data_IF_435236492490
#
_entry.id   IF_435236492490
#
_cell.length_a   1.000
_cell.length_b   1.000
_cell.length_c   1.000
_cell.angle_alpha   90.00
_cell.angle_beta   90.00
_cell.angle_gamma   90.00
#
_symmetry.space_group_name_H-M   'P 1'
#
loop_
_entity.id
_entity.type
_entity.pdbx_description
1 polymer ?
#
# COMPACT_ATOMS: atom_id res chain seq x y z
N UNK A 1 -61.03 -15.33 47.91
CA UNK A 1 -61.08 -15.64 46.46
C UNK A 1 -60.32 -14.88 45.34
N UNK A 2 -59.16 -14.64 44.80
CA UNK A 2 -58.60 -14.47 43.83
C UNK A 2 -58.42 -13.14 43.17
N UNK A 3 -57.28 -12.78 42.68
CA UNK A 3 -56.48 -12.91 42.03
C UNK A 3 -55.35 -12.23 41.85
N UNK A 4 -54.33 -13.12 41.04
CA UNK A 4 -52.77 -12.50 40.82
C UNK A 4 -52.95 -11.44 40.14
N UNK A 5 -52.14 -10.61 39.61
CA UNK A 5 -51.13 -10.01 38.77
C UNK A 5 -50.35 -9.38 39.34
N UNK A 6 -49.14 -9.18 39.71
CA UNK A 6 -47.98 -8.67 39.03
C UNK A 6 -47.90 -8.09 38.21
N UNK A 7 -47.81 -6.78 37.25
CA UNK A 7 -47.94 -6.98 35.82
C UNK A 7 -46.47 -5.75 35.38
N UNK A 8 -45.24 -5.77 36.28
CA UNK A 8 -44.10 -5.41 35.75
C UNK A 8 -43.88 -4.86 34.39
N UNK A 9 -44.54 -4.17 34.05
CA UNK A 9 -44.85 -3.94 32.53
C UNK A 9 -43.18 -2.55 32.12
N UNK A 10 -42.35 -3.80 31.79
CA UNK A 10 -40.70 -3.37 31.30
C UNK A 10 -40.84 -2.97 29.73
N UNK A 11 -41.45 -1.72 29.53
CA UNK A 11 -41.29 -1.36 28.25
C UNK A 11 -40.38 -1.41 27.89
N UNK A 12 -39.72 -2.37 26.50
CA UNK A 12 -38.52 -2.80 26.35
C UNK A 12 -38.78 -2.08 24.57
N UNK A 13 -37.75 -0.66 24.87
CA UNK A 13 -37.59 0.21 23.59
C UNK A 13 -37.04 -0.30 22.70
N UNK A 14 -37.45 -0.62 21.98
CA UNK A 14 -36.42 -1.09 20.18
C UNK A 14 -36.23 -0.15 19.73
N UNK A 15 -35.06 0.11 20.11
CA UNK A 15 -34.38 1.29 19.13
C UNK A 15 -33.32 0.84 17.63
N UNK A 16 -34.33 0.59 16.52
CA UNK A 16 -34.14 0.30 15.66
C UNK A 16 -32.95 1.34 14.41
N UNK A 17 -31.61 0.73 15.08
CA UNK A 17 -30.28 1.49 14.38
C UNK A 17 -30.34 1.06 12.87
N UNK A 18 -30.86 1.72 12.18
CA UNK A 18 -30.46 1.54 10.50
C UNK A 18 -29.31 1.91 10.50
N UNK A 19 -28.31 0.89 9.96
CA UNK A 19 -27.28 1.00 9.65
C UNK A 19 -27.06 1.51 8.09
N UNK A 20 -27.25 2.65 7.55
CA UNK A 20 -26.69 2.64 6.20
C UNK A 20 -25.80 2.76 6.13
N UNK A 21 -25.55 1.61 4.67
CA UNK A 21 -24.23 0.91 4.54
C UNK A 21 -23.87 2.17 3.27
N UNK A 22 -22.51 2.31 3.93
CA UNK A 22 -21.82 3.51 3.38
C UNK A 22 -21.19 2.58 2.39
N UNK A 23 -21.38 2.60 0.57
CA UNK A 23 -20.93 2.47 -0.37
C UNK A 23 -19.57 2.37 -0.20
N UNK A 24 -18.79 1.02 -0.24
CA UNK A 24 -17.58 0.85 -0.45
C UNK A 24 -17.10 2.07 -1.46
N UNK A 25 -16.66 2.88 -1.71
CA UNK A 25 -15.68 4.09 -2.25
C UNK A 25 -14.19 3.04 -2.04
N UNK A 26 -14.04 2.05 -3.67
CA UNK A 26 -12.98 1.79 -3.87
C UNK A 26 -12.05 2.73 -4.17
N UNK A 27 -11.57 3.01 -2.67
CA UNK A 27 -10.23 4.15 -2.98
C UNK A 27 -9.16 3.33 -3.72
N UNK A 28 -9.12 2.72 -4.91
CA UNK A 28 -7.38 2.58 -4.96
C UNK A 28 -6.60 3.18 -4.96
N UNK A 29 -6.01 2.99 -3.65
CA UNK A 29 -5.06 3.91 -3.03
C UNK A 29 -4.18 4.20 -4.11
N UNK A 30 -4.19 5.22 -4.19
CA UNK A 30 -3.48 5.69 -5.53
C UNK A 30 -2.35 6.41 -4.55
N UNK A 31 -1.02 5.39 -4.20
CA UNK A 31 0.46 6.23 -3.63
C UNK A 31 0.35 7.47 -4.88
N UNK A 32 -0.06 8.54 -4.39
CA UNK A 32 0.43 9.72 -4.99
C UNK A 32 1.50 10.20 -4.45
N UNK A 33 2.69 10.50 -5.23
CA UNK A 33 3.82 11.31 -4.74
C UNK A 33 3.63 12.48 -3.58
N UNK A 34 4.21 12.38 -2.44
CA UNK A 34 4.20 13.12 -1.01
C UNK A 34 4.49 15.05 -1.65
N UNK A 35 5.26 14.63 -2.71
CA UNK A 35 6.30 15.54 -2.76
C UNK A 35 6.78 15.77 -4.63
N UNK A 36 6.89 16.67 -4.95
CA UNK A 36 7.56 17.48 -7.00
C UNK A 36 8.85 16.81 -6.87
N UNK A 37 9.32 15.80 -6.11
CA UNK A 37 10.95 15.30 -5.95
C UNK A 37 10.68 14.08 -6.99
N UNK A 38 11.64 13.98 -7.59
CA UNK A 38 11.86 12.83 -8.24
C UNK A 38 11.85 11.64 -8.08
N UNK A 39 12.09 11.25 -6.68
CA UNK A 39 12.48 10.26 -5.83
C UNK A 39 10.81 10.02 -5.97
N UNK A 40 9.77 10.62 -5.49
CA UNK A 40 8.73 10.27 -4.87
C UNK A 40 7.50 10.07 -6.32
N UNK A 41 7.84 10.21 -7.18
CA UNK A 41 7.37 9.84 -8.56
C UNK A 41 7.77 8.60 -9.13
N UNK A 42 9.25 8.11 -8.72
CA UNK A 42 9.58 6.59 -8.84
C UNK A 42 9.19 5.46 -7.41
N UNK A 43 9.15 6.22 -6.24
CA UNK A 43 8.39 5.30 -5.33
C UNK A 43 6.92 5.24 -5.51
N UNK A 44 5.81 6.03 -6.21
CA UNK A 44 4.44 6.01 -6.44
C UNK A 44 4.43 5.21 -8.06
N UNK A 45 5.22 5.00 -8.76
CA UNK A 45 5.35 4.06 -10.14
C UNK A 45 5.53 3.03 -9.66
N UNK A 46 6.78 3.00 -8.56
CA UNK A 46 6.99 1.09 -8.24
C UNK A 46 6.35 0.41 -7.14
N UNK A 47 5.13 1.23 -6.38
CA UNK A 47 4.24 0.42 -5.58
C UNK A 47 2.86 -0.08 -7.41
N UNK A 48 2.82 0.83 -8.73
CA UNK A 48 2.14 0.19 -9.09
C UNK A 48 2.19 -1.21 -9.59
N UNK A 49 1.64 -1.15 -11.17
CA UNK A 49 1.25 -2.47 -11.74
C UNK A 49 1.99 -2.32 -12.91
N UNK A 50 2.32 -1.56 -13.39
CA UNK A 50 3.00 -1.17 -15.18
C UNK A 50 4.41 -1.03 -15.01
N UNK A 51 5.51 -2.28 -15.22
CA UNK A 51 6.61 -2.24 -15.23
C UNK A 51 7.25 -1.21 -16.34
N UNK A 52 6.29 -1.01 -17.06
CA UNK A 52 6.73 0.22 -18.44
C UNK A 52 6.71 1.20 -18.05
N UNK A 53 5.59 1.88 -17.11
CA UNK A 53 5.71 2.72 -16.70
C UNK A 53 6.83 3.01 -15.81
N UNK A 54 6.99 2.27 -14.44
CA UNK A 54 8.53 2.41 -13.85
C UNK A 54 9.72 3.00 -14.64
N UNK A 55 9.76 1.98 -15.92
CA UNK A 55 10.26 2.12 -16.68
C UNK A 55 10.96 3.73 -17.45
N UNK A 56 9.28 3.75 -17.76
CA UNK A 56 9.77 5.68 -18.44
C UNK A 56 9.60 6.96 -17.07
N UNK A 57 9.20 6.34 -16.05
CA UNK A 57 9.61 7.40 -14.87
C UNK A 57 11.45 6.98 -14.06
N UNK A 58 11.65 6.16 -14.33
CA UNK A 58 13.20 5.89 -14.36
C UNK A 58 13.87 6.76 -15.37
N UNK A 59 13.56 6.56 -16.61
CA UNK A 59 14.18 7.13 -17.38
C UNK A 59 14.58 8.79 -17.51
N UNK A 60 13.09 8.96 -17.58
CA UNK A 60 12.66 10.31 -16.93
C UNK A 60 13.54 11.51 -16.57
N UNK A 61 13.77 10.37 -15.18
CA UNK A 61 14.59 11.29 -14.05
C UNK A 61 16.05 11.47 -13.91
N UNK A 62 16.82 10.57 -15.02
CA UNK A 62 17.83 10.70 -15.23
C UNK A 62 19.01 10.01 -14.01
N UNK A 63 18.42 9.41 -13.36
CA UNK A 63 18.75 8.72 -12.62
C UNK A 63 19.15 7.28 -13.01
N UNK A 64 20.73 6.58 -12.19
CA UNK A 64 20.72 5.17 -13.01
C UNK A 64 19.95 4.37 -11.75
N UNK A 65 19.63 3.00 -12.57
CA UNK A 65 18.87 1.85 -11.79
C UNK A 65 19.43 1.64 -10.78
N UNK A 66 21.19 1.42 -10.38
CA UNK A 66 22.10 1.47 -9.57
C UNK A 66 21.73 2.40 -8.35
N UNK A 67 21.38 3.51 -8.71
CA UNK A 67 21.63 4.74 -7.92
C UNK A 67 20.20 4.46 -6.99
N UNK A 68 19.05 4.32 -7.69
CA UNK A 68 17.62 3.82 -7.52
C UNK A 68 17.60 2.84 -6.58
N UNK A 69 18.06 2.09 -6.57
CA UNK A 69 17.94 0.57 -6.13
C UNK A 69 18.84 0.60 -4.86
N UNK A 70 19.75 1.60 -4.76
CA UNK A 70 20.65 1.36 -3.35
C UNK A 70 20.65 2.51 -2.62
N UNK A 71 19.72 3.99 -2.70
CA UNK A 71 19.78 5.35 -2.21
C UNK A 71 18.21 5.38 -2.18
N UNK A 72 17.55 5.14 -3.04
CA UNK A 72 15.78 5.72 -3.04
C UNK A 72 15.39 4.92 -1.95
N UNK A 73 14.38 5.92 -0.90
CA UNK A 73 14.12 5.32 -0.17
C UNK A 73 12.39 6.11 -0.29
N UNK A 74 11.38 4.88 -0.05
CA UNK A 74 10.35 5.44 -0.16
C UNK A 74 9.55 4.87 1.86
N UNK A 75 8.80 5.75 1.77
CA UNK A 75 8.53 5.76 3.54
C UNK A 75 9.60 5.17 3.96
N UNK A 76 10.30 5.91 4.45
CA UNK A 76 11.83 5.64 5.14
C UNK A 76 12.32 3.82 4.97
N UNK A 77 12.00 3.25 3.89
CA UNK A 77 12.23 1.79 3.92
C UNK A 77 13.36 1.94 1.79
N UNK A 78 14.15 1.26 2.15
CA UNK A 78 14.84 1.09 0.72
C UNK A 78 13.68 0.63 -0.43
N UNK A 79 13.97 1.12 -1.56
CA UNK A 79 12.94 0.65 -2.83
C UNK A 79 12.25 -0.40 -3.48
N UNK A 80 13.26 -0.90 -2.83
CA UNK A 80 13.47 -3.37 -3.48
C UNK A 80 12.20 -3.54 -1.71
N UNK A 81 12.90 -3.13 -0.91
CA UNK A 81 11.70 -3.40 0.17
C UNK A 81 10.14 -3.23 -0.01
N UNK A 82 10.32 -1.61 0.37
CA UNK A 82 8.82 -1.08 0.01
C UNK A 82 8.53 -1.86 -1.52
N UNK A 83 8.86 -1.78 -2.67
CA UNK A 83 7.94 -3.01 -3.45
C UNK A 83 7.90 -4.15 -3.25
N UNK A 84 8.49 -4.40 -2.36
CA UNK A 84 8.31 -6.35 -2.15
C UNK A 84 6.93 -6.23 -1.26
N UNK A 85 6.82 -4.84 -0.58
CA UNK A 85 5.65 -4.85 1.03
C UNK A 85 4.40 -4.37 0.09
N UNK A 86 4.42 -3.29 -0.75
CA UNK A 86 3.40 -2.44 -0.66
C UNK A 86 3.07 -2.44 -3.28
N UNK A 87 3.99 -3.25 -3.30
CA UNK A 87 3.83 -3.49 -5.19
C UNK A 87 2.82 -4.53 -5.38
N UNK A 88 2.13 -4.03 -6.54
CA UNK A 88 1.04 -5.40 -6.70
C UNK A 88 1.55 -6.18 -7.75
N UNK A 89 3.29 -6.03 -8.33
CA UNK A 89 3.76 -7.23 -8.80
C UNK A 89 5.35 -6.91 -8.19
N UNK A 90 5.46 -7.33 -7.11
CA UNK A 90 6.94 -7.11 -6.39
C UNK A 90 7.99 -7.98 -7.19
N UNK A 91 7.98 -8.63 -7.66
CA UNK A 91 9.43 -9.71 -8.19
C UNK A 91 8.95 -8.63 -9.84
N UNK A 92 8.25 -8.29 -10.79
CA UNK A 92 8.03 -7.60 -12.11
C UNK A 92 8.95 -6.05 -11.70
N UNK A 93 8.48 -5.44 -10.71
CA UNK A 93 9.00 -4.19 -10.35
C UNK A 93 10.78 -4.30 -9.87
N UNK A 94 10.72 -4.92 -8.94
CA UNK A 94 12.07 -5.01 -8.45
C UNK A 94 13.41 -5.63 -9.56
N UNK A 95 12.93 -6.40 -9.91
CA UNK A 95 13.00 -7.11 -11.42
C UNK A 95 13.75 -5.71 -12.38
N UNK A 96 12.59 -4.91 -12.69
CA UNK A 96 12.50 -3.76 -13.23
C UNK A 96 13.74 -2.51 -12.84
N UNK A 97 14.55 -2.66 -11.19
CA UNK A 97 14.90 -1.37 -10.62
C UNK A 97 16.35 -2.07 -10.34
N UNK A 98 16.58 -3.73 -10.66
CA UNK A 98 18.12 -4.37 -10.75
C UNK A 98 18.47 -4.70 -12.11
N UNK A 99 17.59 -4.88 -13.05
CA UNK A 99 18.28 -5.15 -14.75
C UNK A 99 17.72 -6.59 -14.56
N UNK A 100 17.08 -7.37 -13.99
CA UNK A 100 16.40 -8.59 -13.84
C UNK A 100 17.67 -9.82 -13.12
N UNK A 101 18.30 -8.85 -11.78
CA UNK A 101 19.34 -9.23 -10.82
C UNK A 101 18.32 -9.43 -9.56
N UNK A 102 17.08 -9.32 -9.66
CA UNK A 102 16.26 -9.67 -8.14
C UNK A 102 16.24 -10.44 -8.19
N UNK A 103 16.44 -11.33 -6.89
CA UNK A 103 16.96 -12.70 -6.31
C UNK A 103 15.59 -12.66 -5.51
N UNK A 104 14.82 -13.80 -5.07
CA UNK A 104 14.05 -13.62 -4.36
C UNK A 104 14.70 -13.78 -2.52
N UNK A 105 15.50 -14.74 -2.69
CA UNK A 105 16.22 -14.70 -1.79
C UNK A 105 17.33 -13.75 -1.17
N UNK A 106 16.54 -12.74 -1.24
CA UNK A 106 17.49 -11.97 0.38
C UNK A 106 16.25 -11.74 1.06
N UNK A 107 16.71 -12.06 2.23
CA UNK A 107 16.24 -11.20 3.22
C UNK A 107 15.96 -10.33 4.11
N UNK A 108 14.79 -9.68 4.40
CA UNK A 108 14.12 -8.55 4.57
C UNK A 108 15.52 -7.03 5.16
N UNK A 109 16.25 -8.46 5.97
CA UNK A 109 17.49 -7.62 6.81
C UNK A 109 18.74 -7.51 6.03
N UNK A 110 18.91 -8.26 4.32
CA UNK A 110 19.70 -7.82 3.32
C UNK A 110 19.47 -6.41 2.53
N UNK A 111 18.33 -6.05 2.74
CA UNK A 111 17.91 -4.89 2.34
C UNK A 111 17.63 -3.45 2.98
N UNK A 112 18.02 -3.67 4.27
CA UNK A 112 18.30 -2.74 5.37
C UNK A 112 19.54 -2.05 5.84
N UNK A 113 20.66 -3.14 5.44
CA UNK A 113 21.99 -3.34 5.79
C UNK A 113 22.68 -2.31 5.15
N UNK A 114 22.57 -1.96 3.90
CA UNK A 114 23.49 -1.07 2.81
C UNK A 114 22.70 0.23 2.69
#
# INVERSE_FOLDING_TARGET
MNTLTQKMTKTLTIIVLTLSTIGMANAASKVVAADDYVTSKICSAAAGKSKIQLHKVIKESGLSKKYIAEKVTCNNQNILAFVQEFGDSPEKMNNALTNGRFNTQVNITDLAAN
#
